data_IF_242586558038
#
_entry.id   IF_242586558038
#
_cell.length_a   1.000
_cell.length_b   1.000
_cell.length_c   1.000
_cell.angle_alpha   90.00
_cell.angle_beta   90.00
_cell.angle_gamma   90.00
#
_symmetry.space_group_name_H-M   'P 1'
#
loop_
_entity.id
_entity.type
_entity.pdbx_description
1 polymer ?
#
# COMPACT_ATOMS: atom_id res chain seq x y z
N UNK A 1 -13.85 -1.14 26.22
CA UNK A 1 -12.81 -1.13 25.49
C UNK A 1 -12.18 -2.04 24.88
N UNK A 2 -12.57 -2.72 23.95
CA UNK A 2 -12.95 -1.81 22.69
C UNK A 2 -14.00 -2.78 21.80
N UNK A 3 -15.19 -2.94 21.27
CA UNK A 3 -16.11 -3.95 20.70
C UNK A 3 -15.54 -3.24 18.93
N UNK A 4 -14.76 -4.26 18.60
CA UNK A 4 -14.60 -4.77 17.56
C UNK A 4 -14.60 -6.04 17.03
N UNK A 5 -15.51 -6.77 17.49
CA UNK A 5 -15.60 -8.09 17.12
C UNK A 5 -17.12 -8.42 16.00
N UNK A 6 -16.76 -8.23 15.19
CA UNK A 6 -17.65 -8.45 13.89
C UNK A 6 -17.40 -7.89 12.46
N UNK A 7 -16.17 -7.06 11.91
CA UNK A 7 -15.44 -7.37 10.86
C UNK A 7 -13.95 -7.11 10.95
N UNK A 8 -13.50 -8.25 10.47
CA UNK A 8 -12.06 -8.41 10.72
C UNK A 8 -11.43 -6.87 9.66
N UNK A 9 -10.63 -6.22 9.92
CA UNK A 9 -9.40 -5.21 9.26
C UNK A 9 -9.58 -5.91 7.76
N UNK A 10 -10.10 -5.63 6.63
CA UNK A 10 -9.46 -5.98 5.50
C UNK A 10 -7.92 -5.39 4.93
N UNK A 11 -7.45 -4.36 5.50
CA UNK A 11 -5.97 -3.91 5.40
C UNK A 11 -5.02 -4.90 5.25
N UNK A 12 -4.91 -6.33 5.92
CA UNK A 12 -3.87 -7.00 5.92
C UNK A 12 -4.41 -8.19 4.79
N UNK A 13 -5.08 -8.60 4.40
CA UNK A 13 -5.73 -9.26 3.53
C UNK A 13 -5.40 -8.92 2.10
N UNK A 14 -5.83 -7.39 1.71
CA UNK A 14 -5.49 -6.52 0.93
C UNK A 14 -4.02 -6.72 0.06
N UNK A 15 -3.54 -6.37 1.67
CA UNK A 15 -1.70 -6.36 1.13
C UNK A 15 -1.13 -7.68 0.79
N UNK A 16 -1.35 -8.71 1.57
CA UNK A 16 -1.39 -9.91 1.18
C UNK A 16 -1.36 -10.33 -0.62
N UNK A 17 -2.81 -10.26 -0.67
CA UNK A 17 -3.26 -9.93 -2.48
C UNK A 17 -2.95 -9.06 -3.05
N UNK A 18 -2.09 -8.22 -2.66
CA UNK A 18 -1.51 -6.94 -3.56
C UNK A 18 -0.48 -7.67 -3.53
N UNK A 19 0.69 -8.04 -3.03
CA UNK A 19 2.04 -8.71 -3.37
C UNK A 19 1.79 -9.88 -3.75
N UNK A 20 0.78 -10.70 -3.93
CA UNK A 20 0.93 -11.43 -5.28
C UNK A 20 0.29 -11.07 -6.60
N UNK A 21 -0.29 -9.92 -6.57
CA UNK A 21 -1.25 -9.58 -7.54
C UNK A 21 -0.22 -9.04 -8.67
N UNK A 22 0.14 -8.93 -9.73
CA UNK A 22 0.41 -8.48 -11.19
C UNK A 22 -0.02 -6.96 -11.46
N UNK A 23 -1.39 -6.95 -10.87
CA UNK A 23 -1.75 -5.61 -10.88
C UNK A 23 -1.66 -4.33 -9.70
N UNK A 24 -0.50 -4.65 -8.34
CA UNK A 24 -0.27 -4.20 -7.14
C UNK A 24 0.81 -4.27 -7.29
N UNK A 25 1.44 -5.50 -7.20
CA UNK A 25 2.90 -5.62 -7.21
C UNK A 25 3.80 -4.59 -7.41
N UNK A 26 3.80 -4.69 -8.62
CA UNK A 26 4.66 -3.62 -9.71
C UNK A 26 4.89 -2.38 -8.86
N UNK A 27 3.57 -1.67 -8.59
CA UNK A 27 3.14 0.05 -7.76
C UNK A 27 3.63 -0.37 -6.58
N UNK A 28 3.62 -1.47 -6.04
CA UNK A 28 3.61 -2.04 -4.02
C UNK A 28 5.40 -1.35 -4.30
N UNK A 29 5.91 -2.10 -5.09
CA UNK A 29 7.40 -2.33 -5.28
C UNK A 29 8.06 -0.52 -5.53
N UNK A 30 7.66 -0.25 -6.79
CA UNK A 30 7.72 1.31 -6.49
C UNK A 30 7.52 2.40 -5.04
N UNK A 31 6.82 2.03 -4.58
CA UNK A 31 6.02 2.86 -3.09
C UNK A 31 7.09 1.95 -2.96
N UNK A 32 7.65 0.85 -2.02
CA UNK A 32 8.31 0.23 -0.87
C UNK A 32 10.17 1.12 -1.32
N UNK A 33 9.91 0.82 -2.71
CA UNK A 33 11.98 1.47 -2.99
C UNK A 33 11.95 2.83 -2.84
N UNK A 34 10.50 3.54 -3.17
CA UNK A 34 10.79 4.99 -2.42
C UNK A 34 10.74 5.19 -1.23
N UNK A 35 9.93 4.68 -0.41
CA UNK A 35 10.28 5.07 1.46
C UNK A 35 11.62 4.22 1.55
N UNK A 36 12.31 3.18 0.91
CA UNK A 36 13.48 2.78 1.51
C UNK A 36 14.25 3.86 1.42
N UNK A 37 14.41 4.73 0.03
CA UNK A 37 15.37 5.40 -0.17
C UNK A 37 14.86 6.75 0.83
N UNK A 38 13.94 7.16 0.89
CA UNK A 38 13.25 8.51 1.72
C UNK A 38 13.80 7.96 3.37
N UNK A 39 13.58 6.85 4.20
CA UNK A 39 13.30 6.68 5.30
C UNK A 39 15.20 6.39 5.53
N UNK A 40 15.62 5.94 4.15
CA UNK A 40 17.36 6.20 4.35
C UNK A 40 18.28 7.13 4.35
N UNK A 41 17.57 8.31 4.37
CA UNK A 41 17.72 9.27 3.97
C UNK A 41 18.70 9.99 2.53
N UNK A 42 18.53 9.06 1.32
CA UNK A 42 19.28 9.02 0.21
C UNK A 42 18.51 9.85 -0.63
N UNK A 43 17.49 10.37 -0.73
CA UNK A 43 16.30 10.82 -0.79
C UNK A 43 15.99 12.73 -1.08
N UNK A 44 17.24 12.75 0.25
CA UNK A 44 17.31 14.34 -0.25
C UNK A 44 15.34 15.00 0.41
N UNK A 45 14.77 15.81 -0.63
CA UNK A 45 13.31 16.53 -0.55
C UNK A 45 12.63 15.34 -1.33
N UNK A 46 12.77 14.50 -1.67
CA UNK A 46 12.10 13.73 -2.16
C UNK A 46 10.72 13.03 -1.41
N UNK A 47 9.65 12.99 -2.19
CA UNK A 47 8.21 12.20 -0.94
C UNK A 47 7.73 10.98 -2.12
N UNK A 48 7.23 9.81 -1.40
CA UNK A 48 6.56 9.05 -2.34
C UNK A 48 5.20 9.06 -2.67
N UNK A 49 4.76 10.52 -2.69
CA UNK A 49 3.16 10.72 -2.50
C UNK A 49 2.78 10.38 -4.53
N UNK A 50 3.41 10.37 -5.51
CA UNK A 50 3.30 9.86 -6.67
C UNK A 50 3.28 8.25 -6.68
N UNK A 51 4.16 7.62 -6.26
CA UNK A 51 3.91 6.02 -5.85
C UNK A 51 2.36 5.92 -5.44
N UNK A 52 2.50 6.31 -4.01
CA UNK A 52 1.37 5.92 -3.33
C UNK A 52 -0.02 6.07 -3.53
N UNK A 53 0.11 7.17 -5.32
CA UNK A 53 -1.52 7.65 -5.50
C UNK A 53 -1.36 6.57 -6.71
N UNK A 54 0.03 5.95 -7.11
CA UNK A 54 -0.38 4.79 -8.34
C UNK A 54 -0.46 3.29 -7.89
N UNK A 55 -0.23 3.05 -6.18
CA UNK A 55 -0.67 2.47 -5.79
C UNK A 55 -2.27 2.01 -5.45
N UNK A 56 -2.42 3.39 -4.69
CA UNK A 56 -4.29 3.48 -4.98
C UNK A 56 -4.71 3.53 -6.27
N UNK A 57 -4.36 4.08 -7.33
CA UNK A 57 -5.10 3.81 -8.12
C UNK A 57 -5.58 2.25 -8.79
N UNK A 58 -4.84 1.59 -8.17
CA UNK A 58 -5.46 -0.14 -8.54
C UNK A 58 -6.55 -0.13 -7.82
N UNK A 59 -7.44 -0.83 -8.76
CA UNK A 59 -9.02 -0.79 -8.73
C UNK A 59 -9.17 -1.98 -7.60
N UNK A 60 -8.22 -2.98 -7.09
CA UNK A 60 -8.53 -3.91 -5.80
C UNK A 60 -8.21 -3.84 -4.53
N UNK A 61 -7.47 -2.38 -4.11
CA UNK A 61 -7.45 -2.15 -3.45
C UNK A 61 -9.09 -1.63 -2.38
N UNK A 62 -9.40 -0.57 -3.39
CA UNK A 62 -10.29 -0.15 -2.61
C UNK A 62 -11.84 -1.13 -2.49
N UNK A 63 -11.66 -1.77 -3.21
CA UNK A 63 -13.19 -2.67 -3.42
C UNK A 63 -13.59 -3.77 -2.07
N UNK A 64 -12.26 -3.83 -1.07
CA UNK A 64 -13.16 -4.56 -0.03
C UNK A 64 -12.47 -3.26 1.22
N UNK A 65 -12.92 -2.03 1.40
CA UNK A 65 -13.12 -1.26 2.22
C UNK A 65 -14.62 -0.55 2.05
N UNK A 66 -15.81 -1.18 1.51
CA UNK A 66 -17.09 -1.25 2.45
C UNK A 66 -17.22 -0.56 3.53
#
# INVERSE_FOLDING_TARGET
MDEKAGVEDPKPIIEEECAESHHCHPFKNLFDSCTARVEGGEAGDETCVEEFFDLMATPKIFAKLH
#
